data_IF_609257299759
#
_entry.id   IF_609257299759
#
_cell.length_a   1.000
_cell.length_b   1.000
_cell.length_c   1.000
_cell.angle_alpha   90.00
_cell.angle_beta   90.00
_cell.angle_gamma   90.00
#
_symmetry.space_group_name_H-M   'P 1'
#
loop_
_entity.id
_entity.type
_entity.pdbx_description
1 polymer ?
#
# COMPACT_ATOMS: atom_id res chain seq x y z
N UNK A 1 24.97 -18.52 -7.35
CA UNK A 1 24.51 -17.04 -6.02
C UNK A 1 23.92 -16.81 -6.33
N UNK A 2 22.21 -16.99 -5.94
CA UNK A 2 21.12 -16.09 -5.87
C UNK A 2 21.15 -15.06 -5.06
N UNK A 3 20.97 -13.65 -5.00
CA UNK A 3 20.87 -12.96 -4.61
C UNK A 3 19.46 -12.54 -3.72
N UNK A 4 18.79 -12.96 -2.73
CA UNK A 4 17.64 -13.03 -2.59
C UNK A 4 17.29 -11.56 -2.01
N UNK A 5 16.45 -10.77 -3.36
CA UNK A 5 16.41 -9.54 -2.69
C UNK A 5 15.01 -9.28 -2.59
N UNK A 6 14.36 -8.06 -1.78
CA UNK A 6 13.12 -8.60 -1.01
C UNK A 6 12.58 -7.71 -1.91
N UNK A 7 11.01 -8.08 -2.26
CA UNK A 7 10.26 -6.74 -2.58
C UNK A 7 10.08 -5.79 -1.93
N UNK A 8 9.73 -4.76 -2.76
CA UNK A 8 9.25 -3.70 -2.30
C UNK A 8 8.15 -3.18 -3.17
N UNK A 9 7.03 -2.84 -2.45
CA UNK A 9 5.82 -1.80 -3.01
C UNK A 9 5.52 -0.85 -2.78
N UNK A 10 5.26 0.10 -3.73
CA UNK A 10 5.35 1.96 -3.23
C UNK A 10 3.68 2.09 -3.58
N UNK A 11 2.94 2.62 -2.88
CA UNK A 11 1.49 3.09 -3.07
C UNK A 11 1.24 4.63 -2.58
N UNK A 12 0.72 5.26 -3.37
CA UNK A 12 -0.06 6.22 -2.84
C UNK A 12 -1.22 6.51 -1.62
N UNK A 13 -1.29 7.20 -1.11
CA UNK A 13 -2.18 7.04 0.44
C UNK A 13 -3.05 7.71 -0.12
N UNK A 14 -3.31 8.68 -0.86
CA UNK A 14 -4.50 9.59 -1.62
C UNK A 14 -5.45 8.25 -2.42
N UNK A 15 -4.61 8.38 -4.32
CA UNK A 15 -5.11 7.33 -5.26
C UNK A 15 -5.22 6.03 -4.99
N UNK A 16 -4.35 5.37 -3.74
CA UNK A 16 -3.76 3.70 -3.63
C UNK A 16 -3.09 3.03 -4.87
N UNK A 17 -2.88 3.93 -5.59
CA UNK A 17 -2.77 3.22 -6.80
C UNK A 17 -0.75 3.31 -6.54
N UNK A 18 -0.45 1.87 -7.29
CA UNK A 18 0.77 0.94 -7.11
C UNK A 18 1.96 2.23 -7.98
N UNK A 19 2.71 2.77 -7.26
CA UNK A 19 3.53 3.78 -7.48
C UNK A 19 5.09 3.17 -8.18
N UNK A 20 5.09 2.31 -7.33
CA UNK A 20 6.79 1.62 -7.50
C UNK A 20 6.26 -0.07 -6.83
N UNK A 21 6.93 -1.20 -7.77
CA UNK A 21 7.01 -2.11 -7.23
C UNK A 21 7.91 -3.11 -7.93
N UNK A 22 8.76 -4.00 -7.00
CA UNK A 22 10.07 -4.59 -7.70
C UNK A 22 10.90 -5.20 -6.62
N UNK A 23 11.70 -5.52 -7.02
CA UNK A 23 13.00 -6.01 -6.02
C UNK A 23 14.14 -4.88 -5.91
N UNK A 24 13.60 -3.77 -5.15
CA UNK A 24 14.34 -1.98 -5.22
C UNK A 24 14.86 -1.81 -4.12
N UNK A 25 16.26 -1.23 -3.85
CA UNK A 25 17.06 -0.73 -2.55
C UNK A 25 16.94 0.57 -2.39
N UNK A 26 16.63 1.32 -3.31
CA UNK A 26 16.46 2.79 -3.46
C UNK A 26 15.28 3.44 -3.75
N UNK A 27 14.19 4.17 -3.12
CA UNK A 27 13.11 3.94 -3.13
C UNK A 27 13.17 5.61 -3.09
N UNK A 28 12.68 6.68 -4.11
CA UNK A 28 12.09 7.86 -3.79
C UNK A 28 10.68 7.97 -3.58
N UNK A 29 10.09 8.86 -2.73
CA UNK A 29 8.92 9.39 -2.76
C UNK A 29 8.91 10.65 -3.07
N UNK A 30 7.76 11.10 -3.92
CA UNK A 30 7.20 12.29 -4.36
C UNK A 30 6.18 12.90 -3.75
N UNK A 31 5.61 11.77 -2.59
CA UNK A 31 4.26 11.49 -2.89
C UNK A 31 4.06 11.53 -1.66
N UNK A 32 3.08 11.72 -0.16
CA UNK A 32 2.06 10.63 0.72
C UNK A 32 2.13 8.94 0.25
N UNK A 33 3.06 8.23 0.67
CA UNK A 33 2.69 6.94 0.69
C UNK A 33 2.83 5.83 1.43
N UNK A 34 2.31 4.56 0.91
CA UNK A 34 2.77 2.83 1.61
C UNK A 34 3.69 2.78 1.18
N UNK A 35 4.83 2.23 1.86
CA UNK A 35 5.72 1.24 1.75
C UNK A 35 5.53 0.39 2.10
N UNK A 36 5.31 -0.95 1.31
CA UNK A 36 5.56 -2.28 1.95
C UNK A 36 6.64 -2.73 1.59
N UNK A 37 7.12 -3.64 2.54
CA UNK A 37 8.45 -4.65 2.42
C UNK A 37 8.26 -6.22 2.74
N UNK A 38 8.41 -6.85 1.14
CA UNK A 38 8.38 -8.34 1.40
C UNK A 38 9.44 -9.09 2.05
N UNK A 39 9.24 -8.48 3.36
CA UNK A 39 10.51 -9.17 4.22
C UNK A 39 9.91 -9.01 5.84
N UNK A 40 10.48 -9.88 6.98
CA UNK A 40 9.66 -10.19 8.02
C UNK A 40 10.71 -9.56 8.76
N UNK A 41 10.11 -8.58 10.35
CA UNK A 41 10.63 -8.29 11.14
C UNK A 41 12.11 -8.92 11.70
N UNK A 42 11.92 -10.15 11.79
CA UNK A 42 13.25 -10.41 11.90
C UNK A 42 14.64 -10.27 10.73
N UNK A 43 14.09 -10.31 9.85
CA UNK A 43 15.29 -9.92 9.33
C UNK A 43 16.12 -8.61 8.90
N UNK A 44 15.49 -7.58 9.72
CA UNK A 44 15.72 -6.17 9.99
C UNK A 44 16.74 -6.36 11.24
N UNK A 45 18.44 -5.38 10.72
CA UNK A 45 18.78 -5.34 11.68
C UNK A 45 18.96 -3.95 12.97
N UNK A 46 18.90 -2.72 12.08
CA UNK A 46 18.02 -1.86 12.38
C UNK A 46 17.31 -0.43 11.54
N UNK A 47 16.46 0.18 11.72
CA UNK A 47 15.60 1.30 10.82
C UNK A 47 16.12 2.52 11.40
N UNK A 48 16.87 2.92 10.86
CA UNK A 48 17.57 4.53 11.28
C UNK A 48 17.03 5.87 10.24
N UNK A 49 16.81 7.10 11.00
CA UNK A 49 16.77 8.06 10.08
C UNK A 49 18.14 8.75 9.84
N UNK A 50 18.82 8.85 8.65
CA UNK A 50 19.68 9.65 8.09
C UNK A 50 19.58 11.02 7.17
N UNK A 51 19.21 12.19 7.60
CA UNK A 51 18.39 13.38 7.22
C UNK A 51 17.12 13.28 6.62
N UNK A 52 16.88 13.14 5.90
CA UNK A 52 15.37 13.12 5.42
C UNK A 52 15.26 11.48 4.81
N UNK A 53 16.16 10.65 4.71
CA UNK A 53 16.12 9.56 4.85
C UNK A 53 15.93 8.31 5.64
N UNK A 54 15.17 7.62 5.87
CA UNK A 54 14.98 5.98 6.24
C UNK A 54 15.41 4.97 5.65
N UNK A 55 16.82 4.55 6.59
CA UNK A 55 17.70 3.69 6.21
C UNK A 55 17.59 2.44 6.88
N UNK A 56 17.25 1.34 6.22
CA UNK A 56 17.09 -0.28 6.78
C UNK A 56 17.60 -0.70 6.74
N UNK A 57 18.78 -1.23 7.49
CA UNK A 57 19.57 -2.73 7.48
C UNK A 57 18.91 -3.91 7.81
N UNK A 58 19.45 -4.61 6.91
CA UNK A 58 19.35 -5.84 7.25
C UNK A 58 20.22 -6.70 8.01
N UNK A 59 19.81 -7.60 8.84
CA UNK A 59 20.80 -8.75 9.34
C UNK A 59 21.99 -9.52 8.39
N UNK A 60 21.78 -9.57 7.20
CA UNK A 60 22.89 -9.71 6.12
C UNK A 60 23.53 -8.73 5.26
N UNK A 61 23.84 -7.28 6.32
CA UNK A 61 24.22 -6.50 6.01
C UNK A 61 24.03 -5.66 4.48
N UNK A 62 22.44 -6.10 4.14
CA UNK A 62 21.98 -5.13 2.61
C UNK A 62 21.46 -3.93 3.56
N UNK A 63 21.35 -2.74 2.74
CA UNK A 63 20.41 -1.90 2.83
C UNK A 63 19.31 -1.61 1.89
N UNK A 64 18.12 -1.15 2.85
CA UNK A 64 17.05 -0.60 1.74
C UNK A 64 16.90 0.91 2.26
N UNK A 65 16.85 1.73 1.39
CA UNK A 65 17.17 3.46 1.55
C UNK A 65 15.40 3.66 0.94
N UNK A 66 14.65 4.54 1.29
CA UNK A 66 13.71 5.05 1.50
C UNK A 66 13.83 6.75 1.53
N UNK A 67 14.10 7.30 0.21
CA UNK A 67 14.18 8.60 0.13
C UNK A 67 13.13 9.90 0.24
N UNK A 68 13.38 10.70 1.03
CA UNK A 68 12.62 11.50 1.59
C UNK A 68 11.25 10.86 2.26
N UNK A 69 11.62 9.96 3.01
CA UNK A 69 10.20 9.39 4.30
C UNK A 69 10.33 10.59 5.68
N UNK A 70 10.87 11.66 5.48
CA UNK A 70 10.87 12.50 6.58
C UNK A 70 10.92 13.83 6.27
N UNK A 71 10.55 14.15 4.55
CA UNK A 71 10.44 15.43 3.99
C UNK A 71 8.97 16.25 4.50
N UNK A 72 9.22 17.06 5.25
CA UNK A 72 8.05 18.21 5.55
C UNK A 72 7.07 18.59 4.46
N UNK A 73 7.63 18.53 3.24
CA UNK A 73 7.06 19.09 2.02
C UNK A 73 5.63 18.11 1.72
N UNK A 74 5.36 17.03 2.48
CA UNK A 74 4.74 15.96 2.38
C UNK A 74 4.21 15.86 3.46
N UNK A 75 3.62 16.64 3.92
CA UNK A 75 2.51 17.02 5.45
C UNK A 75 1.55 16.10 5.93
N UNK A 76 1.72 14.86 5.29
CA UNK A 76 0.85 13.60 5.60
C UNK A 76 2.11 12.66 5.69
N UNK A 77 2.16 11.91 7.17
CA UNK A 77 3.65 11.15 7.53
C UNK A 77 3.12 9.69 6.21
N UNK A 78 4.22 9.20 5.80
CA UNK A 78 4.47 8.10 4.96
C UNK A 78 4.22 6.62 6.24
N UNK A 79 3.87 5.89 5.68
CA UNK A 79 4.05 5.11 6.71
C UNK A 79 4.80 3.34 5.93
N UNK A 80 5.30 2.64 6.68
CA UNK A 80 6.37 1.57 6.42
C UNK A 80 5.33 0.36 6.76
N UNK A 81 5.17 -0.80 6.18
CA UNK A 81 4.56 -1.43 6.43
C UNK A 81 5.82 -2.91 6.04
N UNK A 82 5.58 -3.98 6.67
CA UNK A 82 6.37 -5.02 6.70
C UNK A 82 5.37 -6.26 6.73
N UNK A 83 5.23 -7.04 5.65
CA UNK A 83 4.51 -8.07 4.89
C UNK A 83 5.08 -9.26 6.09
N UNK A 84 4.25 -10.00 6.38
CA UNK A 84 4.33 -11.23 7.52
C UNK A 84 4.03 -12.39 6.64
N UNK A 85 4.90 -13.53 7.00
CA UNK A 85 4.71 -14.47 6.28
C UNK A 85 2.75 -15.72 6.15
N UNK A 86 2.36 -14.90 7.07
CA UNK A 86 0.69 -15.46 7.66
C UNK A 86 -0.03 -14.11 6.56
N UNK A 87 0.61 -13.10 6.05
CA UNK A 87 -0.15 -12.36 5.08
C UNK A 87 -0.78 -10.79 5.91
N UNK A 88 -0.28 -10.73 7.13
CA UNK A 88 -0.03 -9.88 8.35
C UNK A 88 0.27 -9.17 7.94
N UNK A 89 0.15 -7.53 8.26
CA UNK A 89 1.19 -6.39 8.06
C UNK A 89 1.41 -5.77 9.50
N UNK A 90 2.87 -5.63 9.66
CA UNK A 90 3.11 -5.05 11.16
C UNK A 90 3.67 -3.39 10.45
N UNK A 91 3.40 -2.52 11.10
CA UNK A 91 3.32 -0.93 10.80
C UNK A 91 4.56 -0.50 11.67
N UNK A 92 5.54 0.39 11.24
CA UNK A 92 6.78 0.70 11.90
C UNK A 92 6.04 2.25 12.20
N UNK A 93 6.29 2.03 13.97
CA UNK A 93 6.15 3.40 14.28
C UNK A 93 7.10 4.18 14.71
N UNK A 94 7.39 5.77 14.60
CA UNK A 94 8.15 6.74 14.82
C UNK A 94 7.83 7.63 15.68
N UNK A 95 8.54 7.88 16.64
CA UNK A 95 8.69 9.20 17.56
C UNK A 95 8.48 10.45 16.43
N UNK A 96 8.74 11.84 17.30
CA UNK A 96 8.21 12.83 16.54
C UNK A 96 9.61 13.58 15.62
N UNK A 97 11.11 13.09 16.72
CA UNK A 97 12.40 12.81 15.74
C UNK A 97 12.66 12.12 14.19
N UNK A 98 11.45 11.42 14.47
CA UNK A 98 11.59 9.90 13.50
C UNK A 98 12.38 9.13 13.69
N UNK A 99 12.40 8.80 14.94
CA UNK A 99 13.32 7.40 15.70
C UNK A 99 12.71 6.47 15.46
N UNK A 100 13.05 5.03 15.01
CA UNK A 100 11.85 4.19 15.14
C UNK A 100 11.44 3.60 16.80
N UNK A 101 10.55 3.34 17.02
CA UNK A 101 10.03 3.11 18.37
C UNK A 101 9.59 1.46 18.13
N UNK A 102 8.67 0.98 17.34
CA UNK A 102 8.00 -0.53 17.70
C UNK A 102 7.40 -0.83 16.86
N UNK A 103 7.15 -1.82 16.30
CA UNK A 103 6.38 -2.30 15.47
C UNK A 103 4.35 -2.20 16.10
N UNK A 104 3.77 -2.12 15.51
CA UNK A 104 2.28 -1.77 15.98
C UNK A 104 1.44 -2.78 14.85
N UNK A 105 0.87 -4.53 14.92
CA UNK A 105 -0.12 -4.72 14.17
C UNK A 105 -1.15 -4.06 13.84
N UNK A 106 -1.66 -3.95 12.39
CA UNK A 106 -2.90 -3.00 11.88
C UNK A 106 -3.64 -4.25 11.44
N UNK A 107 -4.98 -4.50 11.70
CA UNK A 107 -6.00 -4.50 10.70
C UNK A 107 -6.34 -4.28 9.81
N UNK A 108 -5.88 -3.09 9.57
CA UNK A 108 -6.39 -2.04 8.73
C UNK A 108 -5.45 -2.67 7.37
N UNK A 109 -6.33 -3.02 6.26
CA UNK A 109 -5.49 -3.57 5.39
C UNK A 109 -4.68 -1.79 4.58
N UNK A 110 -3.18 -2.25 4.63
CA UNK A 110 -2.33 -1.26 3.61
C UNK A 110 -3.35 -1.87 2.84
N UNK A 111 -3.74 -0.79 1.41
CA UNK A 111 -4.62 -1.83 0.48
C UNK A 111 -4.28 -2.75 -0.18
N UNK A 112 -4.79 -3.95 -0.05
CA UNK A 112 -4.73 -4.87 -0.73
C UNK A 112 -5.01 -4.73 -2.06
N UNK A 113 -3.81 -4.75 -3.15
CA UNK A 113 -4.36 -5.11 -4.43
C UNK A 113 -4.71 -6.57 -3.92
N UNK A 114 -5.93 -6.20 -3.89
CA UNK A 114 -6.20 -8.20 -4.45
C UNK A 114 -6.27 -8.31 -5.73
N UNK A 115 -5.17 -9.23 -6.04
CA UNK A 115 -4.63 -10.08 -7.04
C UNK A 115 -5.73 -11.26 -6.86
N UNK A 116 -7.08 -10.47 -6.69
CA UNK A 116 -8.50 -11.63 -6.97
C UNK A 116 -8.83 -11.32 -8.13
N UNK A 117 -8.01 -12.32 -8.69
CA UNK A 117 -9.42 -13.16 -10.04
C UNK A 117 -11.29 -12.44 -9.89
N UNK A 118 -11.39 -11.66 -10.30
CA UNK A 118 -13.17 -11.83 -10.34
C UNK A 118 -14.03 -12.78 -10.45
N UNK A 119 -14.43 -13.17 -8.74
CA UNK A 119 -15.60 -14.38 -8.42
C UNK A 119 -16.48 -13.29 -7.86
N UNK A 120 -17.36 -12.93 -8.82
CA UNK A 120 -18.68 -12.66 -8.52
C UNK A 120 -19.54 -13.75 -7.80
N UNK A 121 -19.82 -12.71 -6.73
CA UNK A 121 -20.91 -12.95 -6.20
C UNK A 121 -22.17 -12.67 -6.49
N UNK A 122 -23.28 -13.34 -6.73
CA UNK A 122 -24.62 -13.18 -6.74
C UNK A 122 -25.19 -13.85 -5.43
N UNK A 123 -26.04 -13.00 -4.67
CA UNK A 123 -26.84 -13.72 -3.70
C UNK A 123 -27.80 -13.06 -3.86
N UNK A 124 -28.99 -13.92 -4.09
CA UNK A 124 -30.27 -13.29 -3.90
C UNK A 124 -31.32 -14.28 -3.21
N UNK A 125 -31.77 -13.74 -2.07
CA UNK A 125 -32.55 -14.61 -1.28
C UNK A 125 -33.97 -14.62 -2.28
N UNK A 126 -34.90 -16.31 -1.95
CA UNK A 126 -35.77 -16.61 -1.75
C UNK A 126 -36.69 -16.98 -0.81
N UNK A 127 -38.18 -16.49 -0.46
CA UNK A 127 -39.07 -16.12 -1.46
C UNK A 127 -39.76 -15.16 -0.83
N UNK A 128 -41.38 -15.31 -1.87
CA UNK A 128 -42.96 -15.02 -1.61
C UNK A 128 -42.98 -13.54 -1.91
N UNK A 129 -43.55 -13.70 -3.83
CA UNK A 129 -44.61 -13.11 -4.13
C UNK A 129 -44.98 -11.56 -3.98
N UNK A 130 -44.33 -10.73 -4.88
CA UNK A 130 -45.81 -9.97 -5.43
C UNK A 130 -44.97 -9.15 -6.82
N UNK A 131 -45.79 -8.74 -7.73
CA UNK A 131 -45.72 -8.41 -8.90
C UNK A 131 -45.17 -7.14 -9.25
N UNK A 132 -43.72 -6.68 -10.15
CA UNK A 132 -43.44 -6.01 -11.40
C UNK A 132 -43.47 -4.66 -10.97
N UNK A 133 -42.48 -3.66 -10.98
CA UNK A 133 -42.32 -2.89 -11.99
C UNK A 133 -41.05 -1.65 -11.36
N UNK A 134 -40.28 -1.80 -12.27
CA UNK A 134 -38.41 -1.68 -12.12
C UNK A 134 -39.10 0.12 -12.83
N UNK A 135 -38.98 1.11 -11.71
CA UNK A 135 -38.82 2.79 -12.34
C UNK A 135 -38.04 2.97 -11.58
N UNK A 136 -36.65 3.42 -12.82
CA UNK A 136 -35.51 3.95 -11.94
C UNK A 136 -35.15 4.91 -13.71
N UNK A 137 -36.12 6.22 -13.79
CA UNK A 137 -35.50 7.48 -13.30
C UNK A 137 -33.78 7.61 -13.91
N UNK A 138 -34.16 8.52 -15.17
CA UNK A 138 -33.11 9.97 -15.17
C UNK A 138 -31.62 9.54 -15.34
N UNK A 139 -30.77 9.95 -16.16
CA UNK A 139 -30.11 10.58 -16.58
C UNK A 139 -30.07 11.70 -18.06
N UNK A 140 -30.58 12.20 -17.63
CA UNK A 140 -30.39 13.36 -19.26
C UNK A 140 -29.00 13.42 -19.62
N UNK A 141 -28.73 14.16 -21.04
CA UNK A 141 -27.86 15.11 -21.59
C UNK A 141 -26.86 14.63 -22.09
N UNK A 142 -25.99 14.17 -22.98
CA UNK A 142 -26.21 14.73 -24.29
C UNK A 142 -25.84 14.31 -25.48
N UNK A 143 -26.05 15.50 -26.40
CA UNK A 143 -26.34 14.95 -27.92
C UNK A 143 -24.71 15.22 -28.73
N UNK A 144 -24.23 13.95 -29.34
CA UNK A 144 -23.46 14.78 -30.74
C UNK A 144 -23.96 13.31 -31.76
N UNK A 145 -24.60 13.56 -32.84
CA UNK A 145 -24.00 14.30 -33.93
C UNK A 145 -22.75 13.37 -34.85
N UNK A 146 -22.85 13.05 -36.07
CA UNK A 146 -22.34 12.79 -37.27
C UNK A 146 -21.41 11.86 -37.25
N UNK A 147 -21.11 10.63 -37.81
CA UNK A 147 -20.99 10.60 -39.22
C UNK A 147 -20.12 9.24 -39.83
N UNK A 148 -20.10 8.10 -41.31
CA UNK A 148 -20.90 7.67 -41.53
C UNK A 148 -21.49 6.10 -41.87
#
# INVERSE_FOLDING_TARGET
MSIIMKRVVVSSKTSLNILQDGQIKDVILSQPSIIQLGLNQESIKSIIKQGDDLVITLKNGEKIIIRDFYNEMNASEHTLALSNDDGSYSIAEFDDSGKFVRYTSSSQAVPQVSTELPTQVSLVSEPADDLGITKSQLIKGGLIASGC
#
